data_IF_590761324411
#
_entry.id   IF_590761324411
#
_cell.length_a   1.000
_cell.length_b   1.000
_cell.length_c   1.000
_cell.angle_alpha   90.00
_cell.angle_beta   90.00
_cell.angle_gamma   90.00
#
_symmetry.space_group_name_H-M   'P 1'
#
loop_
_entity.id
_entity.type
_entity.pdbx_description
1 polymer ?
#
# COMPACT_ATOMS: atom_id res chain seq x y z
N UNK A 1 -30.32 -17.46 9.67
CA UNK A 1 -29.87 -17.53 11.84
C UNK A 1 -30.30 -16.98 12.46
N UNK A 2 -30.76 -16.85 13.63
CA UNK A 2 -31.26 -16.44 14.87
C UNK A 2 -31.20 -16.61 16.40
N UNK A 3 -30.34 -15.73 17.07
CA UNK A 3 -29.87 -16.36 19.20
C UNK A 3 -30.35 -15.55 19.83
N UNK A 4 -30.95 -15.49 20.70
CA UNK A 4 -31.44 -15.05 21.54
C UNK A 4 -30.51 -14.61 22.44
N UNK A 5 -30.44 -13.38 23.69
CA UNK A 5 -29.59 -12.94 24.41
C UNK A 5 -30.14 -12.55 25.70
N UNK A 6 -30.24 -12.41 26.75
CA UNK A 6 -30.60 -12.29 28.25
C UNK A 6 -29.92 -10.99 28.30
N UNK A 7 -30.63 -9.67 29.26
CA UNK A 7 -29.73 -8.44 29.69
C UNK A 7 -30.50 -8.56 31.10
N UNK A 8 -29.53 -8.18 31.69
CA UNK A 8 -30.00 -7.20 33.09
C UNK A 8 -30.28 -5.91 33.48
N UNK A 9 -30.67 -5.35 34.47
CA UNK A 9 -30.89 -3.96 34.72
C UNK A 9 -29.90 -3.33 34.82
N UNK A 10 -28.98 -2.22 33.80
CA UNK A 10 -27.90 -1.70 34.12
C UNK A 10 -26.73 -2.28 32.80
N UNK A 11 -27.28 -3.26 32.45
CA UNK A 11 -26.38 -3.75 31.17
C UNK A 11 -27.00 -3.07 30.32
N UNK A 12 -26.39 -2.08 29.56
CA UNK A 12 -26.44 -0.92 28.82
C UNK A 12 -25.41 -1.25 27.53
N UNK A 13 -24.27 -2.18 27.82
CA UNK A 13 -23.45 -1.83 26.41
C UNK A 13 -23.90 -2.51 25.06
N UNK A 14 -25.24 -3.14 25.28
CA UNK A 14 -25.54 -3.71 23.58
C UNK A 14 -26.37 -2.28 23.26
N UNK A 15 -26.72 -1.11 24.30
CA UNK A 15 -27.39 -0.18 23.32
C UNK A 15 -26.18 0.64 23.34
N UNK A 16 -25.41 0.80 23.63
CA UNK A 16 -23.79 1.40 23.06
C UNK A 16 -23.25 0.69 21.66
N UNK A 17 -23.34 -0.95 21.52
CA UNK A 17 -23.13 -1.01 20.55
C UNK A 17 -23.89 -0.89 19.48
N UNK A 18 -25.10 -0.70 19.34
CA UNK A 18 -26.37 -0.89 18.27
C UNK A 18 -26.52 0.24 18.00
N UNK A 19 -25.84 1.61 19.04
CA UNK A 19 -25.95 2.79 18.12
C UNK A 19 -24.71 3.42 18.01
N UNK A 20 -23.49 2.55 17.79
CA UNK A 20 -22.32 2.83 17.44
C UNK A 20 -21.67 4.17 18.30
N UNK A 21 -21.71 3.83 19.16
CA UNK A 21 -21.41 4.72 20.36
C UNK A 21 -20.01 4.08 20.51
N UNK A 22 -18.96 5.27 21.00
CA UNK A 22 -17.57 5.34 20.76
C UNK A 22 -17.30 5.67 22.43
N UNK A 23 -15.71 5.33 22.97
CA UNK A 23 -15.46 4.97 23.71
C UNK A 23 -14.58 6.15 23.99
N UNK A 24 -13.56 6.51 25.42
CA UNK A 24 -12.99 7.84 25.38
C UNK A 24 -11.96 8.19 24.66
N UNK A 25 -11.32 6.82 24.10
CA UNK A 25 -10.26 7.27 23.11
C UNK A 25 -10.68 6.74 21.43
N UNK A 26 -12.47 7.26 21.51
CA UNK A 26 -12.64 7.41 20.49
C UNK A 26 -13.11 6.20 19.72
N UNK A 27 -12.79 5.19 19.88
CA UNK A 27 -12.77 3.62 19.41
C UNK A 27 -14.39 3.59 19.56
N UNK A 28 -14.95 2.21 18.79
CA UNK A 28 -16.39 1.96 18.87
C UNK A 28 -16.59 1.01 19.72
N UNK A 29 -17.54 1.04 20.72
CA UNK A 29 -18.05 -0.06 21.46
C UNK A 29 -18.16 -1.34 20.50
N UNK A 30 -17.26 -2.45 20.95
CA UNK A 30 -17.64 -3.68 20.41
C UNK A 30 -18.32 -4.78 21.23
N UNK A 31 -19.18 -5.60 20.93
CA UNK A 31 -19.25 -6.74 22.16
C UNK A 31 -18.53 -7.87 21.71
N UNK A 32 -17.48 -8.30 22.47
CA UNK A 32 -16.37 -9.47 21.90
C UNK A 32 -15.57 -8.77 21.09
N UNK A 33 -14.68 -9.62 20.27
CA UNK A 33 -13.92 -9.52 19.15
C UNK A 33 -14.72 -9.26 17.98
N UNK A 34 -15.34 -8.54 17.46
CA UNK A 34 -16.09 -7.60 16.43
C UNK A 34 -15.72 -6.83 15.43
N UNK A 35 -15.22 -7.02 14.35
CA UNK A 35 -14.47 -5.93 13.64
C UNK A 35 -15.60 -4.98 12.52
N UNK A 36 -15.45 -4.19 13.08
CA UNK A 36 -16.57 -2.81 12.88
C UNK A 36 -15.64 -2.42 11.48
N UNK A 37 -16.23 -2.17 10.56
CA UNK A 37 -16.01 -1.27 9.22
C UNK A 37 -16.44 0.32 9.25
N UNK A 38 -15.37 1.20 9.61
CA UNK A 38 -16.13 2.46 9.68
C UNK A 38 -16.57 3.32 8.83
N UNK A 39 -16.07 2.63 7.91
CA UNK A 39 -16.52 3.67 6.30
C UNK A 39 -17.91 2.95 6.01
N UNK A 40 -18.30 1.74 6.39
CA UNK A 40 -19.15 1.35 6.10
C UNK A 40 -20.77 2.08 7.07
N UNK A 41 -20.23 2.29 8.03
CA UNK A 41 -21.84 2.87 9.43
C UNK A 41 -22.29 3.29 9.14
N UNK A 42 -22.40 4.18 8.14
CA UNK A 42 -23.67 4.95 7.18
C UNK A 42 -24.44 4.37 6.93
N UNK A 43 -24.04 2.87 6.33
CA UNK A 43 -25.10 2.02 5.91
C UNK A 43 -25.92 1.60 7.25
N UNK A 44 -26.13 1.79 8.10
CA UNK A 44 -26.38 1.12 9.30
C UNK A 44 -28.08 1.49 9.22
N UNK A 45 -29.10 1.41 9.74
CA UNK A 45 -30.38 1.52 9.96
C UNK A 45 -31.10 0.86 11.02
N UNK A 46 -31.87 1.74 11.60
CA UNK A 46 -32.68 1.13 13.16
C UNK A 46 -34.17 1.11 12.10
N UNK A 47 -34.92 0.09 12.41
CA UNK A 47 -36.21 -0.21 11.71
C UNK A 47 -37.23 0.12 12.66
N UNK A 48 -36.77 0.43 14.02
CA UNK A 48 -38.36 1.09 14.76
C UNK A 48 -38.44 2.42 14.43
N UNK A 49 -39.71 2.46 14.19
CA UNK A 49 -40.34 4.12 13.81
C UNK A 49 -39.67 5.28 14.68
N UNK A 50 -39.57 4.85 15.85
CA UNK A 50 -39.70 6.26 17.03
C UNK A 50 -38.13 6.89 17.16
N UNK A 51 -37.54 7.99 17.58
CA UNK A 51 -36.36 8.15 16.99
C UNK A 51 -35.37 8.66 18.92
N UNK A 52 -36.23 8.40 19.61
CA UNK A 52 -35.86 8.53 20.93
C UNK A 52 -34.68 7.33 21.43
N UNK A 53 -34.11 7.65 22.52
CA UNK A 53 -32.74 6.83 23.04
C UNK A 53 -33.31 5.24 23.34
N UNK A 54 -32.37 4.46 23.34
CA UNK A 54 -32.96 2.61 23.77
C UNK A 54 -33.09 2.97 24.60
N UNK A 55 -32.49 3.74 26.23
CA UNK A 55 -32.17 3.71 27.31
C UNK A 55 -33.91 4.22 27.98
N UNK A 56 -34.22 5.42 26.78
CA UNK A 56 -35.22 6.41 27.97
C UNK A 56 -37.09 5.26 27.07
N UNK A 57 -36.69 4.31 26.16
CA UNK A 57 -37.87 3.29 26.06
C UNK A 57 -37.72 2.57 26.64
N UNK A 58 -36.72 1.77 27.01
CA UNK A 58 -36.61 0.94 27.92
C UNK A 58 -37.20 1.08 29.81
N UNK A 59 -37.12 3.07 30.05
CA UNK A 59 -37.40 3.04 31.54
C UNK A 59 -38.63 3.60 31.43
N UNK A 60 -38.98 4.20 30.27
CA UNK A 60 -40.60 5.02 29.69
C UNK A 60 -41.59 3.07 30.16
N UNK A 61 -41.28 2.37 29.21
CA UNK A 61 -42.07 0.74 29.29
C UNK A 61 -41.78 0.16 30.59
N UNK A 62 -41.03 0.21 31.57
CA UNK A 62 -41.03 -0.23 32.77
C UNK A 62 -41.69 0.52 33.76
N UNK A 63 -41.79 2.20 33.64
CA UNK A 63 -42.58 2.96 34.61
C UNK A 63 -43.54 3.06 34.38
N UNK A 64 -44.38 2.47 33.35
CA UNK A 64 -45.75 2.30 33.19
C UNK A 64 -46.49 1.72 34.40
N UNK A 65 -47.59 2.13 34.88
CA UNK A 65 -48.29 1.60 35.99
C UNK A 65 -48.57 0.10 36.30
N UNK A 66 -48.76 -0.53 34.67
CA UNK A 66 -49.50 -1.67 34.14
C UNK A 66 -48.51 -2.35 34.25
N UNK A 67 -47.38 -2.22 33.90
CA UNK A 67 -46.20 -3.14 33.97
C UNK A 67 -45.39 -3.36 35.28
N UNK A 68 -45.22 -4.13 35.59
CA UNK A 68 -44.17 -4.99 36.52
C UNK A 68 -43.66 -5.66 36.27
N UNK A 69 -42.42 -4.22 36.95
CA UNK A 69 -40.91 -4.78 36.83
C UNK A 69 -40.89 -5.23 38.38
N UNK A 70 -39.87 -6.63 38.89
CA UNK A 70 -39.69 -6.79 39.94
C UNK A 70 -38.44 -6.05 40.43
N UNK A 71 -38.49 -4.96 41.42
CA UNK A 71 -36.95 -4.93 42.35
C UNK A 71 -35.68 -5.94 42.47
N UNK A 72 -35.11 -6.10 41.53
CA UNK A 72 -34.30 -7.20 41.39
C UNK A 72 -33.08 -6.82 40.93
N UNK A 73 -31.92 -6.93 41.66
CA UNK A 73 -30.29 -7.05 40.29
C UNK A 73 -30.71 -7.92 38.72
N UNK A 74 -30.68 -9.28 39.66
CA UNK A 74 -30.65 -10.25 38.84
C UNK A 74 -31.88 -10.46 37.37
N UNK A 75 -32.88 -9.18 37.47
CA UNK A 75 -33.82 -9.26 36.69
C UNK A 75 -33.27 -9.14 35.33
N UNK A 76 -33.96 -10.18 34.76
CA UNK A 76 -33.47 -9.92 32.75
C UNK A 76 -34.52 -8.74 32.49
N UNK A 77 -34.28 -7.48 31.93
CA UNK A 77 -35.72 -6.44 31.77
C UNK A 77 -35.80 -6.35 29.87
N UNK A 78 -34.54 -6.58 29.58
CA UNK A 78 -34.48 -6.66 28.27
C UNK A 78 -33.96 -8.15 27.54
N UNK A 79 -34.11 -8.60 26.13
CA UNK A 79 -33.46 -9.51 25.66
C UNK A 79 -33.33 -9.06 24.42
N UNK A 80 -32.62 -9.63 23.16
CA UNK A 80 -32.48 -8.89 21.99
C UNK A 80 -32.53 -10.68 21.40
N UNK A 81 -32.95 -10.59 20.27
CA UNK A 81 -32.73 -11.74 18.50
C UNK A 81 -31.54 -11.20 17.91
N UNK A 82 -30.35 -11.66 17.65
CA UNK A 82 -29.52 -10.99 16.31
C UNK A 82 -30.29 -11.98 15.62
N UNK A 83 -30.68 -11.39 14.60
CA UNK A 83 -30.78 -12.32 13.41
C UNK A 83 -30.14 -11.83 12.24
N UNK A 84 -29.63 -12.85 11.48
CA UNK A 84 -28.49 -12.49 10.34
C UNK A 84 -28.84 -13.59 9.23
N UNK A 85 -28.43 -12.25 7.76
CA UNK A 85 -29.10 -13.12 6.76
C UNK A 85 -28.56 -14.71 6.37
N UNK A 86 -28.94 -15.26 6.28
CA UNK A 86 -28.09 -16.64 5.86
C UNK A 86 -27.15 -16.40 4.61
N UNK A 87 -26.36 -17.11 4.77
CA UNK A 87 -25.16 -17.33 3.63
C UNK A 87 -24.90 -18.44 3.05
N UNK A 88 -26.15 -19.19 3.59
CA UNK A 88 -25.87 -20.84 3.03
C UNK A 88 -27.11 -21.34 2.79
N UNK A 89 -27.53 -22.33 2.04
CA UNK A 89 -28.61 -22.98 1.92
C UNK A 89 -28.44 -24.35 2.27
N UNK A 90 -29.26 -25.38 2.39
CA UNK A 90 -29.42 -26.95 2.09
C UNK A 90 -29.09 -27.13 1.01
N UNK A 91 -28.62 -28.41 0.28
CA UNK A 91 -28.59 -28.78 -1.48
C UNK A 91 -29.94 -29.61 -1.39
N UNK A 92 -30.05 -29.26 -2.34
CA UNK A 92 -32.09 -30.17 -2.65
C UNK A 92 -30.88 -31.26 -3.99
N UNK A 93 -31.58 -32.45 -4.12
CA UNK A 93 -31.24 -33.19 -5.12
C UNK A 93 -32.96 -32.83 -6.00
N UNK A 94 -32.64 -33.49 -7.13
CA UNK A 94 -33.71 -33.51 -8.24
C UNK A 94 -35.13 -33.76 -8.07
N UNK A 95 -35.45 -34.55 -7.03
CA UNK A 95 -36.88 -34.65 -6.10
C UNK A 95 -37.28 -33.30 -5.06
N UNK A 96 -36.27 -32.30 -4.73
CA UNK A 96 -36.21 -31.35 -3.82
C UNK A 96 -36.28 -31.60 -2.12
N UNK A 97 -35.67 -32.98 -2.28
CA UNK A 97 -34.81 -34.13 -0.79
C UNK A 97 -33.42 -32.95 -0.29
N UNK A 98 -33.21 -32.73 1.01
CA UNK A 98 -32.00 -31.99 1.34
C UNK A 98 -30.89 -33.36 0.91
N UNK A 99 -29.66 -33.29 0.25
CA UNK A 99 -28.47 -33.72 0.51
C UNK A 99 -27.73 -33.70 1.72
N UNK A 100 -27.50 -34.76 2.41
CA UNK A 100 -27.00 -34.86 3.97
C UNK A 100 -25.23 -35.81 3.37
N UNK A 101 -24.50 -34.51 4.28
CA UNK A 101 -22.84 -35.59 4.28
C UNK A 101 -22.72 -35.95 5.71
N UNK A 102 -21.79 -37.08 5.87
CA UNK A 102 -20.81 -37.12 7.11
C UNK A 102 -19.98 -36.30 7.79
N UNK A 103 -20.39 -35.76 9.06
CA UNK A 103 -19.19 -34.86 9.17
C UNK A 103 -18.33 -35.35 10.38
N UNK A 104 -16.90 -35.28 10.54
CA UNK A 104 -16.55 -35.82 11.96
C UNK A 104 -16.41 -34.15 12.89
N UNK A 105 -17.12 -34.79 13.78
CA UNK A 105 -17.29 -33.61 14.65
C UNK A 105 -15.79 -33.83 16.15
N UNK A 106 -15.62 -33.36 16.38
CA UNK A 106 -14.71 -33.29 17.68
C UNK A 106 -14.74 -32.70 18.67
N UNK A 107 -15.36 -33.51 19.74
CA UNK A 107 -15.90 -32.96 21.09
C UNK A 107 -14.43 -32.58 21.62
N UNK A 108 -15.25 -31.77 22.65
CA UNK A 108 -14.19 -30.89 23.87
C UNK A 108 -13.65 -32.44 25.39
N UNK A 109 -13.97 -33.28 24.62
CA UNK A 109 -13.75 -34.32 25.75
C UNK A 109 -12.48 -35.25 24.94
N UNK A 110 -12.48 -34.67 23.44
CA UNK A 110 -11.35 -35.48 22.48
C UNK A 110 -12.27 -36.64 22.00
N UNK A 111 -13.44 -36.80 22.26
CA UNK A 111 -13.99 -37.75 20.99
C UNK A 111 -14.23 -37.61 19.58
N UNK A 112 -14.26 -38.69 19.04
CA UNK A 112 -15.12 -38.29 17.93
C UNK A 112 -15.96 -39.02 17.42
N UNK A 113 -17.18 -37.94 16.71
CA UNK A 113 -17.92 -38.41 16.05
C UNK A 113 -18.69 -38.42 15.08
N UNK A 114 -19.13 -39.26 14.19
CA UNK A 114 -19.59 -38.10 13.15
C UNK A 114 -21.23 -38.49 13.33
N UNK A 115 -21.62 -37.00 12.71
CA UNK A 115 -23.04 -36.24 12.52
C UNK A 115 -23.20 -36.24 11.19
N UNK A 116 -24.25 -36.62 10.21
CA UNK A 116 -25.36 -36.71 9.45
C UNK A 116 -25.88 -35.68 9.63
N UNK A 117 -25.09 -34.13 9.10
CA UNK A 117 -25.01 -33.03 8.25
C UNK A 117 -25.98 -32.32 6.78
N UNK A 118 -26.79 -31.75 6.38
CA UNK A 118 -26.93 -31.12 5.63
C UNK A 118 -25.88 -30.90 4.66
N UNK A 119 -25.36 -30.61 3.04
CA UNK A 119 -24.60 -30.60 2.77
C UNK A 119 -25.33 -29.10 2.13
N UNK A 120 -24.24 -27.63 2.61
CA UNK A 120 -24.23 -26.48 2.59
C UNK A 120 -23.84 -25.84 1.06
N UNK A 121 -24.56 -25.05 0.37
CA UNK A 121 -24.05 -24.45 -1.29
C UNK A 121 -24.41 -22.80 -0.41
N UNK A 122 -23.30 -22.14 -1.03
CA UNK A 122 -22.95 -20.61 -0.38
C UNK A 122 -24.50 -19.79 -1.54
N UNK A 123 -25.12 -19.24 -0.57
CA UNK A 123 -26.24 -18.09 -1.69
C UNK A 123 -26.01 -16.64 -1.30
N UNK A 124 -26.61 -15.95 -2.08
CA UNK A 124 -26.49 -14.24 -2.60
C UNK A 124 -27.57 -13.51 -2.77
N UNK A 125 -27.73 -12.41 -2.43
CA UNK A 125 -28.66 -11.90 -1.92
C UNK A 125 -28.46 -10.34 -2.52
N UNK A 126 -29.82 -9.92 -3.39
CA UNK A 126 -29.64 -8.73 -4.02
C UNK A 126 -30.30 -7.34 -2.61
N UNK A 127 -29.91 -6.05 -2.63
CA UNK A 127 -30.01 -5.27 -1.75
C UNK A 127 -31.29 -4.99 -2.05
N UNK A 128 -32.03 -5.44 -2.13
CA UNK A 128 -33.82 -5.49 -2.01
C UNK A 128 -33.68 -6.56 -1.32
N UNK A 129 -33.26 -7.81 -1.62
CA UNK A 129 -33.85 -8.94 -0.58
C UNK A 129 -33.06 -8.75 0.24
N UNK A 130 -32.10 -8.41 0.97
CA UNK A 130 -31.61 -8.11 2.11
C UNK A 130 -32.55 -6.99 2.68
N UNK A 131 -33.09 -5.87 2.21
CA UNK A 131 -34.09 -5.31 3.41
C UNK A 131 -35.20 -5.64 3.25
N UNK A 132 -35.87 -6.70 2.18
CA UNK A 132 -36.93 -7.40 2.59
C UNK A 132 -36.62 -8.30 3.58
N UNK A 133 -35.40 -9.23 3.93
CA UNK A 133 -35.60 -10.00 4.99
C UNK A 133 -35.75 -9.11 6.14
N UNK A 134 -34.84 -8.68 6.51
CA UNK A 134 -35.00 -7.38 7.95
C UNK A 134 -36.10 -7.10 7.80
N UNK A 135 -37.08 -6.63 7.26
CA UNK A 135 -37.98 -5.79 7.47
C UNK A 135 -39.45 -6.70 7.75
N UNK A 136 -39.22 -8.19 7.10
CA UNK A 136 -40.05 -9.42 7.41
C UNK A 136 -39.30 -9.88 8.83
N UNK A 137 -38.20 -9.66 9.08
CA UNK A 137 -37.99 -10.17 10.42
C UNK A 137 -38.43 -9.35 11.33
N UNK A 138 -38.53 -7.97 11.23
CA UNK A 138 -38.98 -6.77 12.29
C UNK A 138 -40.51 -6.79 12.55
N UNK A 139 -41.09 -7.00 11.05
CA UNK A 139 -42.16 -7.10 11.87
C UNK A 139 -42.87 -8.36 12.20
N UNK A 140 -42.11 -9.65 11.97
CA UNK A 140 -42.52 -11.14 12.62
C UNK A 140 -41.93 -11.13 14.54
N UNK A 141 -40.98 -10.02 14.35
CA UNK A 141 -40.40 -10.04 15.85
C UNK A 141 -41.55 -9.23 16.77
N UNK A 142 -42.02 -7.99 15.47
CA UNK A 142 -43.02 -7.14 16.64
C UNK A 142 -44.04 -7.39 16.97
N UNK A 143 -44.61 -8.67 16.05
CA UNK A 143 -46.24 -9.11 16.36
C UNK A 143 -46.09 -10.04 17.25
N UNK A 144 -44.75 -10.82 17.56
CA UNK A 144 -44.95 -11.85 18.17
C UNK A 144 -44.48 -11.20 19.65
N UNK A 145 -44.12 -10.45 19.71
CA UNK A 145 -43.48 -9.95 20.79
C UNK A 145 -44.24 -8.70 21.79
N UNK A 146 -44.89 -7.69 20.53
CA UNK A 146 -45.64 -6.55 20.53
C UNK A 146 -45.00 -5.60 20.39
N UNK A 147 -45.23 -4.51 19.48
CA UNK A 147 -44.86 -3.34 19.11
C UNK A 147 -44.12 -2.64 20.65
N UNK A 148 -45.30 -2.46 21.37
CA UNK A 148 -44.87 -1.32 22.65
C UNK A 148 -43.94 -1.78 23.36
N UNK A 149 -43.73 -3.01 23.16
CA UNK A 149 -42.61 -3.76 23.96
C UNK A 149 -41.03 -3.60 23.03
N UNK A 150 -40.85 -2.99 21.65
CA UNK A 150 -40.09 -2.84 21.20
C UNK A 150 -39.10 -1.75 21.52
N UNK A 151 -37.86 -2.08 22.26
CA UNK A 151 -36.98 -1.12 22.08
C UNK A 151 -36.19 -0.62 21.26
N UNK A 152 -35.66 -1.67 20.45
CA UNK A 152 -35.07 -1.16 19.16
C UNK A 152 -34.78 -2.44 17.95
N UNK A 153 -35.01 -1.56 16.64
CA UNK A 153 -34.04 -3.01 15.75
C UNK A 153 -33.29 -2.67 15.00
N UNK A 154 -31.97 -2.65 15.40
CA UNK A 154 -30.65 -1.46 14.45
C UNK A 154 -30.38 -2.96 13.62
N UNK A 155 -29.98 -2.94 11.98
CA UNK A 155 -29.68 -3.34 11.21
C UNK A 155 -27.80 -3.15 10.85
N UNK A 156 -26.98 -4.08 11.26
CA UNK A 156 -25.68 -3.73 11.11
C UNK A 156 -25.18 -4.39 9.96
N UNK A 157 -24.76 -3.45 9.11
CA UNK A 157 -24.68 -3.43 7.31
C UNK A 157 -22.63 -3.46 7.77
N UNK A 158 -22.16 -3.05 8.39
CA UNK A 158 -20.64 -2.76 8.73
C UNK A 158 -19.90 -3.62 9.41
N UNK A 159 -20.24 -5.01 9.67
CA UNK A 159 -19.84 -5.67 10.29
C UNK A 159 -19.67 -7.32 9.27
N UNK A 160 -18.73 -8.02 9.31
CA UNK A 160 -18.63 -9.52 8.36
C UNK A 160 -20.02 -9.90 7.59
N UNK A 161 -21.00 -10.09 8.26
CA UNK A 161 -22.17 -10.67 7.51
C UNK A 161 -23.44 -9.77 8.03
N UNK A 162 -23.87 -9.32 7.23
CA UNK A 162 -25.55 -8.05 7.76
C UNK A 162 -26.52 -8.61 8.67
N UNK A 163 -26.35 -8.33 10.11
CA UNK A 163 -27.35 -9.31 10.80
C UNK A 163 -28.30 -7.71 11.56
N UNK A 164 -29.12 -8.10 12.22
CA UNK A 164 -30.10 -7.33 12.54
C UNK A 164 -30.48 -7.80 14.86
N UNK A 165 -30.24 -6.35 15.46
CA UNK A 165 -30.17 -6.44 16.79
C UNK A 165 -31.84 -5.89 17.28
N UNK A 166 -32.34 -7.26 17.54
CA UNK A 166 -33.93 -6.56 17.45
C UNK A 166 -33.81 -6.72 19.24
N UNK A 167 -34.08 -5.83 19.69
CA UNK A 167 -34.06 -5.37 21.66
C UNK A 167 -35.43 -5.45 21.48
N UNK A 168 -35.86 -6.20 22.53
CA UNK A 168 -37.07 -5.86 23.08
C UNK A 168 -37.61 -6.23 24.85
N UNK A 169 -39.24 -5.63 25.69
CA UNK A 169 -38.86 -6.54 26.98
C UNK A 169 -39.37 -7.66 26.77
N UNK A 170 -39.48 -8.37 27.86
CA UNK A 170 -40.21 -9.93 27.34
C UNK A 170 -41.37 -9.34 29.12
N UNK A 171 -42.83 -8.94 28.57
CA UNK A 171 -44.02 -8.99 28.56
C UNK A 171 -44.89 -10.35 28.59
N UNK A 172 -44.97 -10.07 29.87
CA UNK A 172 -45.91 -11.44 29.65
C UNK A 172 -47.20 -10.78 30.96
N UNK A 173 -48.64 -11.55 30.90
CA UNK A 173 -50.00 -11.41 31.68
C UNK A 173 -49.39 -11.73 33.23
N UNK A 174 -49.47 -10.86 34.04
CA UNK A 174 -49.95 -11.01 35.69
C UNK A 174 -51.38 -11.82 35.82
N UNK A 175 -51.20 -12.55 35.35
CA UNK A 175 -52.52 -13.53 35.87
C UNK A 175 -53.15 -13.61 37.13
N UNK A 176 -52.12 -13.69 37.90
CA UNK A 176 -52.22 -13.71 39.50
C UNK A 176 -53.06 -12.35 39.88
N UNK A 177 -52.37 -11.72 39.37
CA UNK A 177 -53.01 -10.09 39.69
C UNK A 177 -54.42 -9.63 39.39
N UNK A 178 -54.60 -9.70 37.82
CA UNK A 178 -55.90 -9.44 36.88
C UNK A 178 -56.27 -10.60 37.47
N UNK A 179 -57.05 -11.92 37.89
CA UNK A 179 -57.53 -12.55 38.98
C UNK A 179 -57.71 -12.21 40.49
N UNK A 180 -57.45 -11.31 40.83
CA UNK A 180 -57.14 -10.93 42.32
C UNK A 180 -58.37 -9.91 42.23
N UNK A 181 -58.21 -8.49 40.80
CA UNK A 181 -58.65 -7.62 40.42
C UNK A 181 -59.03 -7.40 39.04
N UNK A 182 -59.90 -7.69 39.28
CA UNK A 182 -61.11 -8.13 37.79
C UNK A 182 -61.52 -6.59 37.50
N UNK A 183 -61.73 -5.77 38.34
CA UNK A 183 -62.23 -4.40 38.13
C UNK A 183 -61.15 -3.75 37.66
N UNK A 184 -59.51 -3.81 37.69
CA UNK A 184 -58.95 -3.08 36.98
C UNK A 184 -58.29 -3.24 35.92
N UNK A 185 -57.48 -2.29 35.30
CA UNK A 185 -56.83 -2.42 33.78
C UNK A 185 -56.02 -3.53 33.94
N UNK A 186 -55.86 -4.64 32.95
CA UNK A 186 -55.08 -5.76 33.19
C UNK A 186 -53.69 -5.41 33.43
N UNK A 187 -53.25 -5.61 34.29
CA UNK A 187 -51.71 -5.75 34.37
C UNK A 187 -50.75 -6.74 33.77
N UNK A 188 -49.28 -6.06 33.41
CA UNK A 188 -48.72 -7.31 32.80
C UNK A 188 -47.49 -7.37 33.67
N UNK A 189 -46.64 -7.91 33.55
CA UNK A 189 -45.29 -7.89 34.01
C UNK A 189 -44.01 -8.51 33.07
N UNK A 190 -42.83 -7.76 33.38
CA UNK A 190 -41.75 -8.76 32.88
C UNK A 190 -41.21 -9.78 33.68
N UNK A 191 -40.90 -10.49 32.35
CA UNK A 191 -40.73 -12.34 32.78
C UNK A 191 -40.16 -12.56 32.03
N UNK A 192 -38.88 -12.74 31.97
CA UNK A 192 -37.87 -13.61 30.85
C UNK A 192 -38.09 -14.81 30.65
N UNK A 193 -38.18 -15.20 32.21
CA UNK A 193 -38.34 -16.95 32.04
C UNK A 193 -39.97 -17.39 31.35
N UNK A 194 -40.82 -16.75 31.59
CA UNK A 194 -41.80 -17.30 31.37
C UNK A 194 -41.85 -17.29 29.77
N UNK A 195 -41.73 -16.13 29.23
CA UNK A 195 -42.06 -15.55 27.96
C UNK A 195 -40.50 -16.57 26.98
N UNK A 196 -39.68 -16.42 27.38
CA UNK A 196 -38.43 -17.21 26.38
C UNK A 196 -38.21 -18.50 27.66
N UNK A 197 -39.13 -19.53 27.17
CA UNK A 197 -38.91 -20.62 27.25
C UNK A 197 -38.20 -21.60 26.67
N UNK A 198 -38.06 -22.85 26.87
CA UNK A 198 -37.72 -23.81 26.19
C UNK A 198 -38.77 -24.13 25.39
N UNK A 199 -39.64 -24.53 25.08
CA UNK A 199 -41.10 -24.45 23.94
C UNK A 199 -40.73 -22.95 23.06
N UNK A 200 -40.83 -21.83 23.43
CA UNK A 200 -40.80 -20.62 22.72
C UNK A 200 -39.16 -21.11 21.55
N UNK A 201 -37.98 -20.94 22.66
CA UNK A 201 -36.73 -21.38 22.06
C UNK A 201 -36.60 -22.82 20.54
N UNK A 202 -37.35 -23.64 21.14
CA UNK A 202 -37.47 -24.78 20.51
C UNK A 202 -38.40 -24.29 18.80
N UNK A 203 -39.17 -23.95 19.06
CA UNK A 203 -40.03 -23.46 17.87
C UNK A 203 -40.07 -22.54 17.16
N UNK A 204 -39.07 -21.42 18.08
CA UNK A 204 -38.72 -19.85 17.09
C UNK A 204 -38.41 -20.21 15.53
N UNK A 205 -37.37 -20.77 15.20
CA UNK A 205 -36.79 -21.16 14.17
C UNK A 205 -37.87 -21.58 13.29
N UNK A 206 -38.09 -22.41 13.51
CA UNK A 206 -39.25 -23.13 12.07
C UNK A 206 -40.91 -21.89 12.14
N UNK A 207 -41.21 -20.82 13.14
CA UNK A 207 -42.37 -20.18 12.88
C UNK A 207 -41.73 -19.23 12.25
N UNK A 208 -40.33 -18.45 12.14
CA UNK A 208 -40.05 -17.89 11.40
C UNK A 208 -39.21 -18.42 10.48
N UNK A 209 -39.32 -19.24 9.98
CA UNK A 209 -39.05 -19.82 8.94
C UNK A 209 -40.56 -19.92 7.89
N UNK A 210 -41.49 -20.72 8.77
CA UNK A 210 -43.05 -20.41 8.17
C UNK A 210 -42.94 -19.15 7.89
N UNK A 211 -43.22 -18.15 8.60
CA UNK A 211 -43.65 -16.75 8.33
C UNK A 211 -42.58 -15.70 7.36
N UNK A 212 -41.31 -16.32 6.71
CA UNK A 212 -40.40 -15.52 6.15
C UNK A 212 -41.06 -16.70 3.80
N UNK A 213 -41.75 -18.16 4.48
CA UNK A 213 -42.02 -18.42 3.14
C UNK A 213 -43.08 -17.98 3.13
N UNK A 214 -44.51 -17.80 3.70
CA UNK A 214 -45.42 -17.38 3.43
C UNK A 214 -45.22 -15.77 3.49
N UNK A 215 -44.58 -14.89 3.62
CA UNK A 215 -44.76 -13.65 2.97
C UNK A 215 -43.17 -13.22 2.01
N UNK A 216 -42.38 -13.77 1.14
CA UNK A 216 -41.74 -13.81 0.61
C UNK A 216 -41.49 -15.61 -0.16
N UNK A 217 -40.56 -15.33 -1.43
CA UNK A 217 -40.33 -16.40 -2.09
C UNK A 217 -40.06 -17.97 -1.43
N UNK A 218 -40.59 -18.44 -1.44
CA UNK A 218 -40.35 -19.93 -0.81
C UNK A 218 -39.36 -20.43 -0.89
N UNK A 219 -38.40 -20.46 0.19
CA UNK A 219 -36.93 -21.38 0.08
C UNK A 219 -35.76 -19.63 -0.11
N UNK A 220 -36.55 -18.38 -0.36
CA UNK A 220 -35.39 -17.16 -0.43
C UNK A 220 -34.67 -17.25 0.80
N UNK A 221 -35.39 -17.42 1.80
CA UNK A 221 -34.68 -16.95 3.13
C UNK A 221 -34.38 -18.38 4.26
N UNK A 222 -33.64 -19.48 3.89
CA UNK A 222 -33.39 -20.96 4.59
C UNK A 222 -33.17 -20.23 6.11
N UNK A 223 -33.84 -20.26 6.99
CA UNK A 223 -33.65 -19.84 8.66
C UNK A 223 -32.66 -21.29 9.82
N UNK A 224 -31.46 -21.48 9.06
CA UNK A 224 -31.03 -21.90 9.95
C UNK A 224 -30.52 -22.14 11.11
N UNK A 225 -31.12 -23.52 11.92
CA UNK A 225 -30.65 -23.44 13.39
C UNK A 225 -29.52 -23.84 13.55
N UNK A 226 -29.22 -23.72 15.08
CA UNK A 226 -27.30 -24.27 15.44
C UNK A 226 -26.86 -25.29 15.15
N UNK A 227 -28.23 -26.32 15.13
CA UNK A 227 -28.11 -28.11 15.04
C UNK A 227 -28.17 -28.21 13.69
N UNK A 228 -28.27 -27.67 12.68
CA UNK A 228 -28.30 -27.75 11.32
C UNK A 228 -26.71 -27.11 10.57
N UNK A 229 -25.64 -26.22 11.34
CA UNK A 229 -24.92 -26.09 10.90
C UNK A 229 -23.58 -27.26 11.50
N UNK A 230 -24.08 -27.46 12.62
CA UNK A 230 -23.04 -28.59 13.67
C UNK A 230 -23.03 -28.09 15.29
N UNK A 231 -23.99 -28.40 15.57
CA UNK A 231 -24.44 -28.38 17.26
C UNK A 231 -23.82 -27.03 17.11
N UNK A 232 -24.24 -26.88 19.10
CA UNK A 232 -23.91 -25.73 19.65
C UNK A 232 -22.57 -24.80 19.88
N UNK A 233 -22.00 -24.74 18.21
CA UNK A 233 -20.74 -24.32 18.36
C UNK A 233 -21.01 -22.53 19.04
N UNK A 234 -20.08 -22.24 19.98
CA UNK A 234 -19.98 -21.17 20.74
C UNK A 234 -19.69 -20.23 19.55
N UNK A 235 -19.64 -19.02 20.10
CA UNK A 235 -19.22 -18.15 18.83
C UNK A 235 -17.87 -17.79 19.02
N UNK A 236 -16.71 -18.48 19.68
CA UNK A 236 -15.19 -18.75 20.46
C UNK A 236 -15.00 -19.21 18.82
N UNK A 237 -15.88 -20.95 18.59
CA UNK A 237 -15.24 -22.02 17.53
C UNK A 237 -15.79 -21.56 16.34
N UNK A 238 -16.32 -20.81 16.28
CA UNK A 238 -16.86 -19.80 15.19
C UNK A 238 -15.65 -19.30 14.51
N UNK A 239 -15.39 -18.19 15.37
CA UNK A 239 -14.31 -17.33 14.99
C UNK A 239 -12.79 -17.71 15.10
N UNK A 240 -12.88 -18.66 16.14
CA UNK A 240 -11.63 -19.59 15.93
C UNK A 240 -11.28 -19.87 14.29
N UNK A 241 -12.21 -20.61 13.43
CA UNK A 241 -12.36 -21.69 12.44
C UNK A 241 -12.55 -20.08 11.66
N UNK A 242 -12.82 -19.36 11.83
CA UNK A 242 -12.69 -18.18 10.42
C UNK A 242 -11.60 -17.30 10.75
N UNK A 243 -10.62 -17.36 11.83
CA UNK A 243 -9.22 -16.61 12.08
C UNK A 243 -8.27 -17.69 11.66
N UNK A 244 -8.58 -19.10 11.48
CA UNK A 244 -7.29 -19.69 11.01
C UNK A 244 -7.12 -19.50 9.36
N UNK A 245 -9.04 -19.86 8.92
CA UNK A 245 -9.14 -19.32 7.49
C UNK A 245 -8.56 -18.34 7.03
N UNK A 246 -8.72 -17.28 8.03
CA UNK A 246 -7.80 -15.73 7.50
C UNK A 246 -7.06 -15.56 7.65
N UNK A 247 -5.92 -16.37 8.40
CA UNK A 247 -4.60 -16.58 8.89
C UNK A 247 -4.24 -17.53 7.50
N UNK A 248 -4.70 -18.72 7.20
CA UNK A 248 -4.30 -19.45 5.95
C UNK A 248 -4.51 -18.59 4.75
N UNK A 249 -5.05 -18.00 4.38
CA UNK A 249 -5.06 -16.73 3.31
C UNK A 249 -4.18 -15.78 3.18
N UNK A 250 -3.69 -15.19 4.69
CA UNK A 250 -3.14 -14.35 4.58
C UNK A 250 -1.46 -15.33 4.32
N UNK A 251 -1.31 -16.09 4.97
CA UNK A 251 0.05 -16.77 4.47
C UNK A 251 -0.04 -17.22 3.16
N UNK A 252 -0.74 -17.54 1.76
CA UNK A 252 -1.25 -17.71 0.67
C UNK A 252 -0.75 -16.44 -0.22
N UNK A 253 -1.06 -15.27 0.70
CA UNK A 253 -1.12 -13.92 -0.03
C UNK A 253 0.61 -13.46 0.06
N UNK A 254 0.55 -13.94 1.48
CA UNK A 254 2.78 -13.66 1.56
C UNK A 254 3.35 -14.40 0.96
N UNK A 255 3.12 -15.60 0.91
CA UNK A 255 3.61 -16.58 -0.06
C UNK A 255 4.04 -16.07 -1.40
N UNK A 256 3.09 -16.14 -2.10
CA UNK A 256 2.88 -15.09 -3.49
C UNK A 256 3.40 -13.61 -3.58
N UNK A 257 3.48 -12.43 -2.94
CA UNK A 257 4.14 -11.44 -2.46
C UNK A 257 5.60 -12.11 -2.52
N UNK A 258 6.17 -12.76 -1.63
CA UNK A 258 7.52 -13.60 -1.45
C UNK A 258 7.85 -13.73 -3.14
N UNK A 259 6.97 -14.35 -3.22
CA UNK A 259 7.69 -15.32 -5.29
C UNK A 259 8.14 -13.91 -5.85
N UNK A 260 7.09 -12.91 -6.15
CA UNK A 260 7.06 -12.13 -7.00
C UNK A 260 8.43 -10.96 -6.63
N UNK A 261 8.56 -11.10 -5.31
CA UNK A 261 9.93 -10.29 -4.63
C UNK A 261 10.92 -10.75 -5.06
N UNK A 262 11.12 -12.32 -4.72
CA UNK A 262 12.01 -13.14 -5.01
C UNK A 262 12.54 -12.84 -6.58
N UNK A 263 11.40 -13.19 -7.54
CA UNK A 263 11.49 -12.88 -8.99
C UNK A 263 12.26 -11.10 -9.56
N UNK A 264 12.10 -10.35 -8.75
CA UNK A 264 12.22 -9.07 -9.25
C UNK A 264 13.80 -8.99 -8.39
N UNK A 265 14.05 -9.73 -7.54
CA UNK A 265 15.53 -9.92 -6.98
C UNK A 265 16.71 -10.63 -8.40
N UNK A 266 15.97 -11.52 -8.73
CA UNK A 266 17.13 -12.44 -9.87
C UNK A 266 17.02 -11.72 -11.05
N UNK A 267 15.73 -10.79 -11.07
CA UNK A 267 16.00 -9.59 -12.64
C UNK A 267 17.37 -8.56 -12.20
N UNK A 268 16.53 -8.06 -11.19
CA UNK A 268 17.63 -7.27 -10.44
C UNK A 268 19.10 -7.14 -10.64
N UNK A 269 19.46 -8.51 -10.24
CA UNK A 269 20.49 -9.56 -10.09
C UNK A 269 21.71 -9.47 -11.87
N UNK A 270 20.54 -9.73 -12.75
CA UNK A 270 20.97 -9.88 -13.94
C UNK A 270 21.44 -8.55 -14.48
N UNK A 271 20.31 -7.35 -13.97
CA UNK A 271 21.07 -6.31 -14.89
C UNK A 271 21.81 -6.02 -14.08
N UNK A 272 22.53 -6.06 -12.33
CA UNK A 272 23.94 -5.73 -12.40
C UNK A 272 24.77 -6.81 -12.98
N UNK A 273 24.71 -7.75 -13.28
CA UNK A 273 25.69 -8.13 -14.27
C UNK A 273 26.19 -7.92 -15.38
N UNK A 274 25.34 -7.68 -16.25
CA UNK A 274 24.89 -6.96 -17.22
C UNK A 274 25.78 -5.46 -16.89
N UNK A 275 25.75 -4.27 -16.40
CA UNK A 275 26.28 -3.56 -15.77
C UNK A 275 27.84 -3.47 -15.48
N UNK A 276 28.41 -4.39 -14.75
CA UNK A 276 29.73 -5.54 -14.62
C UNK A 276 30.23 -5.29 -15.44
N UNK A 277 29.53 -6.19 -16.46
CA UNK A 277 30.05 -6.45 -18.09
C UNK A 277 31.00 -5.45 -18.73
N UNK A 278 29.72 -4.29 -18.18
CA UNK A 278 29.83 -2.64 -19.33
C UNK A 278 30.84 -2.15 -19.00
N UNK A 279 31.58 -2.11 -17.54
CA UNK A 279 32.40 -1.47 -16.95
C UNK A 279 33.80 -2.04 -16.90
N UNK A 280 34.10 -3.32 -17.16
CA UNK A 280 35.00 -4.08 -17.78
C UNK A 280 35.48 -3.49 -18.92
N UNK A 281 34.75 -3.94 -20.31
CA UNK A 281 35.02 -3.11 -20.76
C UNK A 281 35.42 -1.61 -21.17
N UNK A 282 34.43 -0.83 -20.71
CA UNK A 282 35.07 0.60 -20.52
C UNK A 282 36.21 0.67 -19.89
N UNK A 283 36.70 -0.21 -18.70
CA UNK A 283 38.12 -0.41 -18.19
C UNK A 283 39.50 -0.72 -19.13
N UNK A 284 38.77 -1.71 -20.01
CA UNK A 284 40.13 -2.23 -20.90
C UNK A 284 40.30 -1.45 -22.24
N UNK A 285 39.26 -0.50 -22.61
CA UNK A 285 39.30 0.22 -23.91
C UNK A 285 40.02 1.56 -22.83
N UNK A 286 39.89 1.81 -21.92
CA UNK A 286 39.96 3.26 -21.62
C UNK A 286 42.04 2.89 -21.79
N UNK A 287 42.56 1.40 -21.12
CA UNK A 287 43.86 1.19 -21.23
C UNK A 287 44.94 1.12 -22.07
N UNK A 288 43.69 0.58 -23.04
CA UNK A 288 44.18 1.16 -24.67
C UNK A 288 44.46 2.13 -25.14
N UNK A 289 43.51 3.15 -24.50
CA UNK A 289 43.57 4.55 -25.29
C UNK A 289 45.00 5.44 -24.42
N UNK A 290 44.92 5.24 -23.06
CA UNK A 290 46.31 5.49 -22.36
C UNK A 290 47.14 4.63 -22.84
N UNK A 291 47.81 3.46 -23.41
CA UNK A 291 48.89 3.24 -24.06
C UNK A 291 49.33 3.53 -25.30
N UNK A 292 47.65 3.66 -26.23
CA UNK A 292 48.40 4.64 -27.46
C UNK A 292 48.40 5.96 -27.39
N UNK A 293 48.25 6.95 -26.19
CA UNK A 293 48.26 7.92 -26.15
C UNK A 293 49.97 7.93 -26.03
N UNK A 294 50.43 6.77 -25.09
CA UNK A 294 51.88 7.10 -24.63
C UNK A 294 53.15 6.65 -25.64
N UNK A 295 52.39 5.90 -26.59
CA UNK A 295 53.47 5.09 -27.88
C UNK A 295 53.67 7.03 -28.66
N UNK A 296 52.14 7.55 -29.04
CA UNK A 296 51.99 8.59 -29.61
C UNK A 296 53.03 9.91 -28.87
N UNK A 297 53.19 9.94 -27.64
CA UNK A 297 53.96 10.73 -27.02
C UNK A 297 55.83 10.26 -27.18
N UNK A 298 55.78 9.10 -27.65
CA UNK A 298 57.31 8.60 -27.03
C UNK A 298 58.08 8.56 -28.42
N UNK A 299 56.46 8.75 -29.43
CA UNK A 299 56.85 8.90 -31.18
C UNK A 299 56.97 10.52 -31.55
N UNK A 300 56.43 11.41 -30.86
CA UNK A 300 56.59 12.34 -30.62
C UNK A 300 58.01 13.27 -30.37
N UNK A 301 58.30 12.55 -29.19
CA UNK A 301 59.75 12.95 -28.57
C UNK A 301 60.75 12.63 -29.12
N UNK A 302 60.69 11.36 -29.50
CA UNK A 302 61.81 10.78 -31.04
C UNK A 302 61.77 11.98 -32.32
N UNK A 303 60.50 12.11 -32.84
CA UNK A 303 60.85 13.30 -33.58
C UNK A 303 61.43 14.50 -33.51
N UNK A 304 60.64 15.46 -32.13
CA UNK A 304 61.02 16.79 -31.74
C UNK A 304 62.27 16.56 -31.23
N UNK A 305 63.11 15.97 -30.79
CA UNK A 305 64.67 15.66 -29.95
C UNK A 305 65.76 16.04 -30.99
N UNK A 306 65.77 15.71 -32.04
CA UNK A 306 66.80 15.61 -32.87
C UNK A 306 66.30 17.10 -33.47
N UNK A 307 65.27 17.63 -33.75
CA UNK A 307 65.05 18.59 -34.09
C UNK A 307 65.56 19.92 -32.91
N UNK A 308 65.15 19.47 -31.79
CA UNK A 308 65.51 20.47 -30.51
C UNK A 308 67.20 20.50 -30.02
N UNK A 309 67.70 19.18 -30.79
CA UNK A 309 69.10 18.89 -30.87
C UNK A 309 70.00 19.87 -31.72
N UNK A 310 69.85 19.83 -33.30
CA UNK A 310 70.01 20.59 -34.11
C UNK A 310 70.11 21.69 -33.69
N UNK A 311 68.55 22.78 -33.18
CA UNK A 311 68.91 23.98 -33.03
C UNK A 311 69.48 23.96 -31.95
N UNK A 312 69.58 23.45 -30.84
CA UNK A 312 71.13 23.51 -29.95
C UNK A 312 72.38 23.72 -30.00
N UNK A 313 72.90 22.52 -31.15
CA UNK A 313 74.02 22.69 -31.41
C UNK A 313 74.30 23.31 -32.62
N UNK A 314 73.26 24.02 -33.38
CA UNK A 314 73.63 25.60 -34.33
C UNK A 314 73.45 26.71 -33.41
N UNK A 315 73.34 26.71 -31.81
CA UNK A 315 73.27 27.78 -31.50
C UNK A 315 74.55 27.79 -30.70
N UNK A 316 75.37 26.71 -30.24
CA UNK A 316 76.77 26.48 -29.98
C UNK A 316 77.65 26.76 -30.97
N UNK A 317 77.23 25.88 -32.12
CA UNK A 317 78.14 26.39 -33.38
C UNK A 317 78.04 27.58 -34.20
N UNK A 318 77.45 28.74 -33.55
CA UNK A 318 77.31 29.97 -33.58
C UNK A 318 78.78 30.65 -33.37
N UNK A 319 79.99 30.16 -32.93
CA UNK A 319 81.40 30.45 -33.38
C UNK A 319 81.77 31.55 -32.87
N UNK A 320 81.32 32.53 -31.73
CA UNK A 320 81.51 34.17 -31.43
C UNK A 320 82.43 33.51 -30.57
N UNK A 321 83.71 34.84 -31.40
CA UNK A 321 84.64 34.79 -30.72
C UNK A 321 84.58 35.68 -29.73
N UNK A 322 85.51 35.78 -28.52
CA UNK A 322 85.36 37.11 -27.45
C UNK A 322 84.95 38.87 -28.23
N UNK A 323 85.66 38.77 -29.35
CA UNK A 323 84.88 40.16 -30.05
C UNK A 323 83.49 40.50 -30.42
N UNK A 324 82.99 39.06 -30.87
CA UNK A 324 81.43 38.98 -31.28
C UNK A 324 80.19 39.10 -30.08
N UNK A 325 80.92 38.44 -29.03
CA UNK A 325 80.42 38.61 -27.95
C UNK A 325 80.11 40.08 -27.45
N UNK A 326 81.39 40.95 -27.30
CA UNK A 326 81.85 42.24 -26.76
C UNK A 326 80.90 43.19 -27.49
N UNK A 327 80.49 42.85 -29.39
CA UNK A 327 79.61 43.81 -30.09
C UNK A 327 78.10 43.62 -29.38
N UNK A 328 77.65 42.13 -29.56
CA UNK A 328 76.57 42.08 -29.08
C UNK A 328 76.04 42.87 -27.70
N UNK A 329 77.09 42.28 -26.48
CA UNK A 329 76.94 42.83 -25.53
C UNK A 329 76.64 44.22 -25.47
N UNK A 330 77.59 44.83 -26.31
CA UNK A 330 77.59 46.88 -26.15
C UNK A 330 75.89 47.21 -27.52
N UNK A 331 75.92 46.23 -27.81
CA UNK A 331 74.35 46.50 -28.89
C UNK A 331 73.00 46.77 -27.81
N UNK A 332 73.17 45.42 -26.78
CA UNK A 332 72.08 45.37 -25.77
C UNK A 332 72.12 46.44 -24.91
N UNK A 333 72.74 46.63 -24.40
CA UNK A 333 73.50 48.34 -24.01
C UNK A 333 72.61 49.41 -24.35
N UNK A 334 73.14 49.33 -25.57
CA UNK A 334 72.44 50.33 -26.77
C UNK A 334 70.83 50.37 -27.14
N UNK A 335 70.50 48.98 -26.98
CA UNK A 335 69.13 49.38 -26.78
C UNK A 335 68.32 49.94 -25.47
N UNK A 336 68.83 49.49 -24.01
CA UNK A 336 68.56 50.07 -23.05
C UNK A 336 68.38 51.18 -22.94
N UNK A 337 69.27 52.39 -23.52
CA UNK A 337 69.78 53.71 -24.31
C UNK A 337 69.66 54.13 -25.10
N UNK A 338 68.63 54.13 -25.71
CA UNK A 338 68.03 54.59 -26.82
C UNK A 338 68.12 55.80 -27.10
N UNK A 339 68.41 56.52 -27.71
CA UNK A 339 68.72 57.75 -28.50
C UNK A 339 67.61 58.34 -29.06
N UNK A 340 67.06 59.54 -28.48
CA UNK A 340 66.02 60.15 -29.48
C UNK A 340 66.41 61.47 -29.99
N UNK A 341 66.37 61.57 -31.57
CA UNK A 341 66.38 62.65 -32.18
C UNK A 341 65.18 63.87 -32.15
N UNK A 342 65.86 65.39 -32.08
CA UNK A 342 64.73 66.41 -32.12
C UNK A 342 63.18 66.32 -32.95
N UNK A 343 63.27 65.33 -33.49
CA UNK A 343 62.43 65.30 -34.02
C UNK A 343 61.54 64.06 -34.09
N UNK A 344 61.60 63.42 -32.59
CA UNK A 344 61.25 62.33 -31.38
C UNK A 344 61.38 60.74 -32.45
N UNK A 345 62.46 60.89 -33.24
CA UNK A 345 62.46 59.32 -33.56
C UNK A 345 63.37 58.65 -33.00
N UNK A 346 63.24 57.35 -32.16
CA UNK A 346 64.28 56.78 -31.37
C UNK A 346 64.90 55.97 -31.88
N UNK A 347 66.43 56.18 -31.90
CA UNK A 347 67.52 55.68 -32.44
C UNK A 347 68.38 54.44 -31.52
N UNK A 348 68.86 53.30 -31.60
CA UNK A 348 70.06 52.76 -30.87
C UNK A 348 71.04 52.78 -31.82
N UNK A 349 72.19 52.55 -31.44
CA UNK A 349 73.47 53.52 -31.87
C UNK A 349 73.87 51.51 -31.92
N UNK A 350 74.45 51.22 -33.23
CA UNK A 350 75.28 49.79 -33.59
C UNK A 350 76.40 49.71 -33.37
N UNK A 351 77.05 49.14 -32.61
CA UNK A 351 78.23 49.13 -32.43
C UNK A 351 79.07 48.13 -33.36
N UNK A 352 80.03 48.78 -34.12
CA UNK A 352 80.71 48.25 -35.08
C UNK A 352 79.74 47.36 -36.43
N UNK A 353 78.70 48.40 -37.06
CA UNK A 353 77.95 47.73 -38.01
C UNK A 353 77.84 46.87 -39.26
N UNK A 354 79.61 46.65 -39.57
CA UNK A 354 79.58 45.60 -40.44
C UNK A 354 79.89 44.56 -40.13
N UNK A 355 79.94 44.70 -38.47
CA UNK A 355 80.52 43.28 -37.31
C UNK A 355 78.99 42.64 -37.07
N UNK A 356 78.24 43.84 -36.72
CA UNK A 356 76.92 43.12 -35.57
C UNK A 356 75.96 43.02 -36.02
N UNK A 357 75.62 43.87 -37.81
CA UNK A 357 74.42 43.51 -38.20
C UNK A 357 74.06 42.07 -38.71
N UNK A 358 75.06 41.61 -39.79
CA UNK A 358 75.49 39.92 -40.53
C UNK A 358 74.74 38.71 -39.19
N UNK A 359 75.62 39.16 -37.43
CA UNK A 359 75.43 38.51 -36.67
C UNK A 359 74.07 38.30 -35.71
N UNK A 360 73.44 39.50 -35.95
CA UNK A 360 72.13 39.86 -35.51
C UNK A 360 70.78 39.52 -36.49
N UNK A 361 71.27 39.60 -38.04
CA UNK A 361 70.16 38.96 -39.15
C UNK A 361 70.49 37.36 -38.76
N UNK A 362 71.84 36.99 -38.79
CA UNK A 362 71.41 35.58 -38.37
C UNK A 362 70.91 34.77 -37.19
N UNK A 363 71.10 35.79 -35.75
CA UNK A 363 70.41 35.29 -34.57
C UNK A 363 68.70 35.43 -34.81
N UNK A 364 68.38 36.39 -35.55
CA UNK A 364 67.11 36.84 -35.58
C UNK A 364 66.06 36.25 -36.32
N UNK A 365 66.95 35.39 -37.69
CA UNK A 365 66.34 34.11 -39.16
C UNK A 365 66.12 33.06 -38.08
N UNK A 366 66.85 32.30 -36.74
CA UNK A 366 67.18 31.55 -35.97
C UNK A 366 66.00 31.38 -35.37
N UNK A 367 65.73 32.68 -34.39
CA UNK A 367 64.96 32.41 -33.42
C UNK A 367 63.32 32.83 -34.12
N UNK A 368 63.59 33.47 -34.98
CA UNK A 368 61.72 33.79 -35.50
C UNK A 368 61.81 32.26 -36.46
N UNK A 369 62.70 31.30 -36.55
CA UNK A 369 62.11 29.66 -37.25
C UNK A 369 61.59 28.71 -35.90
N UNK A 370 62.73 29.37 -34.82
CA UNK A 370 61.88 28.40 -33.57
C UNK A 370 60.69 28.39 -32.81
N UNK A 371 60.63 29.88 -32.87
CA UNK A 371 59.20 30.36 -32.44
C UNK A 371 58.08 29.61 -33.62
N UNK A 372 58.53 29.72 -34.83
CA UNK A 372 57.40 28.94 -35.36
C UNK A 372 57.01 27.58 -35.31
N UNK A 373 58.49 26.76 -34.98
CA UNK A 373 58.61 25.23 -34.60
C UNK A 373 57.56 25.05 -33.36
N UNK A 374 57.99 25.98 -32.38
CA UNK A 374 57.47 25.57 -31.23
C UNK A 374 55.71 25.94 -31.32
N UNK A 375 55.12 26.75 -32.30
CA UNK A 375 53.58 27.25 -32.40
C UNK A 375 53.30 26.45 -33.15
N UNK A 376 53.93 25.88 -34.12
CA UNK A 376 53.63 23.99 -34.43
C UNK A 376 53.61 22.71 -33.86
N UNK A 377 54.19 22.75 -33.04
CA UNK A 377 54.42 21.64 -32.36
C UNK A 377 53.03 22.04 -30.93
N UNK A 378 53.14 22.89 -30.48
CA UNK A 378 51.81 23.20 -29.97
C UNK A 378 50.44 22.89 -30.61
N UNK A 379 50.38 23.51 -31.68
CA UNK A 379 48.97 23.20 -32.50
C UNK A 379 48.83 21.54 -32.71
N UNK A 380 49.92 20.83 -32.70
CA UNK A 380 50.12 19.09 -33.47
C UNK A 380 49.18 19.01 -31.24
N UNK A 381 49.60 19.11 -30.56
CA UNK A 381 49.56 18.86 -29.19
C UNK A 381 47.84 19.29 -29.23
N UNK A 382 47.71 20.08 -29.49
CA UNK A 382 46.05 20.59 -28.68
C UNK A 382 45.12 20.38 -29.98
N UNK A 383 45.52 19.79 -31.27
CA UNK A 383 44.33 18.64 -32.66
C UNK A 383 44.54 17.60 -31.83
N UNK A 384 45.70 16.68 -31.29
CA UNK A 384 45.58 15.79 -30.99
C UNK A 384 44.95 15.38 -30.06
N UNK A 385 44.80 16.11 -29.02
CA UNK A 385 44.15 15.98 -27.39
C UNK A 385 43.08 16.68 -27.52
N UNK A 386 42.24 17.06 -28.84
CA UNK A 386 40.89 17.50 -29.10
C UNK A 386 40.00 16.34 -30.02
N UNK A 387 41.19 15.67 -30.74
CA UNK A 387 40.82 14.34 -31.82
C UNK A 387 39.90 13.10 -31.01
N UNK A 388 40.88 12.77 -29.58
CA UNK A 388 40.99 12.03 -28.63
C UNK A 388 39.83 12.34 -27.49
N UNK A 389 39.56 13.85 -27.07
CA UNK A 389 38.68 14.30 -26.47
C UNK A 389 37.02 13.78 -27.45
N UNK A 390 37.17 13.88 -28.93
CA UNK A 390 35.55 14.42 -29.63
C UNK A 390 35.95 12.61 -29.81
N UNK A 391 36.66 11.68 -30.06
CA UNK A 391 36.37 10.19 -29.98
C UNK A 391 35.77 9.65 -29.11
N UNK A 392 36.60 9.83 -27.63
CA UNK A 392 36.10 9.41 -26.35
C UNK A 392 34.17 10.17 -26.28
N UNK A 393 34.25 11.33 -26.30
CA UNK A 393 32.94 11.83 -26.32
C UNK A 393 31.72 11.16 -26.79
N UNK A 394 31.92 11.07 -28.35
CA UNK A 394 31.46 10.03 -29.22
C UNK A 394 30.69 8.55 -28.81
N UNK A 395 31.94 8.02 -28.46
CA UNK A 395 31.89 6.49 -27.74
C UNK A 395 31.08 6.73 -26.31
N UNK A 396 31.18 8.31 -25.57
CA UNK A 396 30.34 7.87 -24.57
C UNK A 396 28.79 8.36 -24.96
N UNK A 397 28.78 9.03 -25.95
CA UNK A 397 27.33 9.57 -26.58
C UNK A 397 26.73 8.11 -27.13
N UNK A 398 27.60 7.51 -27.58
CA UNK A 398 26.97 5.92 -28.01
C UNK A 398 26.12 5.22 -26.97
N UNK A 399 26.94 5.33 -26.08
CA UNK A 399 26.66 4.00 -24.69
C UNK A 399 25.85 4.70 -24.40
N UNK A 400 25.51 6.13 -23.90
CA UNK A 400 24.61 6.71 -23.05
C UNK A 400 22.77 6.59 -24.32
N UNK A 401 23.23 6.68 -25.11
CA UNK A 401 22.17 6.49 -26.10
C UNK A 401 21.44 5.03 -26.30
N UNK A 402 22.11 4.23 -25.92
CA UNK A 402 22.20 2.96 -26.37
C UNK A 402 21.49 2.42 -24.38
N UNK A 403 22.25 3.05 -23.55
CA UNK A 403 21.55 2.76 -22.08
C UNK A 403 20.25 3.35 -22.27
N UNK A 404 20.06 4.06 -22.73
CA UNK A 404 18.66 5.22 -22.86
C UNK A 404 17.37 4.24 -23.65
N UNK A 405 18.03 3.72 -24.59
CA UNK A 405 16.61 2.65 -25.50
C UNK A 405 17.06 1.22 -24.54
N UNK A 406 17.85 0.77 -23.95
CA UNK A 406 17.15 -0.34 -23.39
C UNK A 406 16.76 0.44 -21.84
N UNK A 407 16.75 1.46 -21.18
CA UNK A 407 15.67 1.53 -20.34
C UNK A 407 14.17 2.39 -20.40
N UNK A 408 14.02 2.38 -21.93
CA UNK A 408 12.96 3.09 -22.37
C UNK A 408 12.31 1.48 -22.65
N UNK A 409 12.80 0.70 -23.31
CA UNK A 409 12.23 -0.49 -23.79
C UNK A 409 11.65 -1.18 -22.22
N UNK A 410 12.19 -0.66 -21.06
CA UNK A 410 11.99 -1.36 -20.36
C UNK A 410 10.97 -0.51 -19.32
N UNK A 411 10.31 0.42 -19.73
CA UNK A 411 8.91 0.98 -19.03
C UNK A 411 8.11 0.17 -19.39
N UNK A 412 7.20 -0.49 -17.75
CA UNK A 412 6.35 -0.88 -17.97
C UNK A 412 5.10 -0.47 -18.23
N UNK A 413 4.23 -0.60 -19.39
CA UNK A 413 3.53 0.44 -20.36
C UNK A 413 2.11 0.57 -18.86
N UNK A 414 2.28 1.34 -17.99
CA UNK A 414 1.11 1.52 -17.48
C UNK A 414 0.01 1.85 -18.14
N UNK A 415 -0.79 0.87 -17.88
CA UNK A 415 -2.79 1.13 -18.88
C UNK A 415 -3.09 2.36 -17.60
N UNK A 416 -2.95 3.55 -18.16
CA UNK A 416 -3.87 4.68 -17.93
C UNK A 416 -5.43 4.40 -17.72
N UNK A 417 -5.66 3.62 -16.34
CA UNK A 417 -6.83 4.08 -15.91
C UNK A 417 -7.64 5.14 -15.80
N UNK A 418 -8.09 5.69 -16.58
CA UNK A 418 -8.91 6.80 -17.08
C UNK A 418 -10.04 7.10 -15.88
N UNK A 419 -9.39 7.98 -14.65
CA UNK A 419 -10.34 8.44 -13.98
C UNK A 419 -11.32 9.79 -14.09
N UNK A 420 -12.27 10.09 -14.65
CA UNK A 420 -12.60 11.28 -15.02
C UNK A 420 -13.71 11.71 -13.84
N UNK A 421 -13.19 12.36 -12.93
CA UNK A 421 -14.12 13.51 -12.30
C UNK A 421 -15.62 13.25 -12.36
#
# INVERSE_FOLDING_TARGET
MANFEKFTRGDYGLFAHCERKKDENGQYITFGNQRIDPTRTHLNYNMCPDGGEQRERLEARLSDPNVKCMNRADVVVYGSWCVTLPTHAPMEDENGNIIYEEKEVHHRDGTVTTETAPKLKEITYTDEQIKQFFELSYKFLSERYGEQNVISAYVHMDETTPHMHFLFIPIVDDKKWNEKHPDKEPRVKVCAKELMNMTEMNVFHRVLQEYMDQHSQKGLFPVLNGTTIGGNRTIAELKAKSALEEALDATKHAEEIKEAANQSVIDANEQVRQVQSEIVNIQEAKLIAEEDTKKWLEELEKKELPVMKELKDGLTDLGADKDDYDSITGFAKALEHPVKSSTGKVFVEIPNPEKTLPVLKKVMRKLTSVIEKTKDIARKIAGHAEQTRVSIRAKLAEAQEEARRQNEERKPVQKRNDISR
#
